data_IF_771285720848
#
_entry.id   IF_771285720848
#
_cell.length_a   1.000
_cell.length_b   1.000
_cell.length_c   1.000
_cell.angle_alpha   90.00
_cell.angle_beta   90.00
_cell.angle_gamma   90.00
#
_symmetry.space_group_name_H-M   'P 1'
#
loop_
_entity.id
_entity.type
_entity.pdbx_description
1 polymer ?
#
# COMPACT_ATOMS: atom_id res chain seq x y z
N UNK A 1 -44.52 -12.49 -7.48
CA UNK A 1 -43.64 -12.86 -7.33
C UNK A 1 -42.67 -11.37 -7.58
N UNK A 2 -43.52 -10.38 -7.24
CA UNK A 2 -42.73 -8.97 -7.70
C UNK A 2 -41.63 -8.84 -5.87
N UNK A 3 -41.80 -8.81 -4.84
CA UNK A 3 -40.85 -9.00 -3.66
C UNK A 3 -40.21 -9.59 -3.57
N UNK A 4 -39.47 -10.32 -4.06
CA UNK A 4 -38.21 -11.65 -4.55
C UNK A 4 -37.04 -11.40 -5.08
N UNK A 5 -37.98 -10.17 -6.59
CA UNK A 5 -37.47 -9.65 -7.61
C UNK A 5 -36.53 -8.94 -6.89
N UNK A 6 -37.36 -7.59 -6.03
CA UNK A 6 -36.49 -6.82 -5.33
C UNK A 6 -35.90 -6.48 -4.39
N UNK A 7 -36.17 -7.65 -3.57
CA UNK A 7 -35.16 -7.92 -2.50
C UNK A 7 -34.06 -8.74 -2.99
N UNK A 8 -33.96 -9.34 -4.52
CA UNK A 8 -32.66 -9.67 -5.06
C UNK A 8 -31.88 -8.72 -5.64
N UNK A 9 -32.66 -7.28 -5.87
CA UNK A 9 -31.78 -6.26 -6.61
C UNK A 9 -31.09 -5.72 -5.67
N UNK A 10 -31.98 -5.22 -4.09
CA UNK A 10 -31.38 -4.69 -3.15
C UNK A 10 -30.06 -5.84 -2.62
N UNK A 11 -29.83 -6.78 -2.55
CA UNK A 11 -29.10 -7.66 -2.43
C UNK A 11 -27.68 -7.86 -3.19
N UNK A 12 -28.04 -7.47 -4.73
CA UNK A 12 -26.99 -7.89 -5.52
C UNK A 12 -26.12 -6.12 -5.54
N UNK A 13 -27.04 -4.99 -5.39
CA UNK A 13 -26.89 -3.32 -5.08
C UNK A 13 -25.67 -3.87 -3.71
N UNK A 14 -25.84 -4.44 -2.55
CA UNK A 14 -25.06 -4.41 -1.51
C UNK A 14 -23.83 -5.28 -1.47
N UNK A 15 -23.62 -6.53 -2.33
CA UNK A 15 -22.49 -6.89 -2.72
C UNK A 15 -21.84 -6.54 -3.71
N UNK A 16 -22.11 -5.36 -4.71
CA UNK A 16 -21.28 -4.87 -5.60
C UNK A 16 -20.37 -3.46 -4.96
N UNK A 17 -21.26 -2.55 -3.69
CA UNK A 17 -20.77 -1.81 -2.93
C UNK A 17 -19.77 -2.10 -1.77
N UNK A 18 -19.76 -3.34 -1.68
CA UNK A 18 -18.42 -3.93 -0.55
C UNK A 18 -17.70 -4.26 -2.01
N UNK A 19 -17.58 -4.85 -3.32
CA UNK A 19 -16.25 -5.11 -4.25
C UNK A 19 -16.00 -3.91 -4.62
N UNK A 20 -16.81 -2.51 -4.99
CA UNK A 20 -16.52 -1.09 -5.43
C UNK A 20 -15.65 -0.34 -4.36
N UNK A 21 -15.31 -1.16 -3.01
CA UNK A 21 -14.39 0.03 -2.30
C UNK A 21 -12.98 -0.14 -3.22
N UNK A 22 -13.29 0.42 -3.91
CA UNK A 22 -11.87 1.02 -4.33
C UNK A 22 -11.43 1.98 -3.41
N UNK A 23 -10.34 1.29 -3.31
CA UNK A 23 -9.55 2.24 -2.04
C UNK A 23 -8.52 3.46 -2.03
N UNK A 24 -9.88 4.25 -2.98
CA UNK A 24 -9.01 5.63 -3.60
C UNK A 24 -8.29 6.64 -2.69
N UNK A 25 -8.20 6.13 -1.70
CA UNK A 25 -7.47 6.72 -0.18
C UNK A 25 -5.80 6.67 -0.47
N UNK A 26 -5.68 7.76 -1.44
CA UNK A 26 -4.40 8.16 -1.95
C UNK A 26 -3.12 7.35 -1.63
N UNK A 27 -3.40 6.07 -1.23
CA UNK A 27 -2.68 4.80 -1.29
C UNK A 27 -2.34 3.75 -2.32
N UNK A 28 -2.24 4.38 -3.64
CA UNK A 28 -1.93 3.70 -4.99
C UNK A 28 -0.80 3.29 -4.91
N UNK A 29 -0.41 1.70 -5.39
CA UNK A 29 1.10 1.54 -5.53
C UNK A 29 2.16 2.65 -6.12
N UNK A 30 1.19 2.82 -7.29
CA UNK A 30 2.02 4.15 -8.32
C UNK A 30 2.39 5.48 -7.57
N UNK A 31 1.30 6.11 -6.47
CA UNK A 31 1.28 7.24 -5.51
C UNK A 31 2.66 7.12 -4.69
N UNK A 32 2.61 5.94 -3.67
CA UNK A 32 3.96 5.69 -2.66
C UNK A 32 5.27 5.57 -3.91
N UNK A 33 4.76 5.00 -4.97
CA UNK A 33 5.92 4.89 -5.49
C UNK A 33 7.18 5.95 -6.37
N UNK A 34 5.69 7.14 -6.41
CA UNK A 34 6.66 8.42 -6.67
C UNK A 34 7.32 9.20 -5.31
N UNK A 35 6.59 8.88 -4.55
CA UNK A 35 7.02 9.74 -3.43
C UNK A 35 8.56 9.16 -2.75
N UNK A 36 8.43 7.56 -2.89
CA UNK A 36 10.04 6.72 -3.10
C UNK A 36 10.96 7.60 -3.78
N UNK A 37 10.44 7.89 -4.95
CA UNK A 37 11.93 8.38 -5.89
C UNK A 37 11.85 10.06 -5.28
N UNK A 38 10.96 10.75 -4.88
CA UNK A 38 10.89 12.21 -4.32
C UNK A 38 11.60 11.83 -3.46
N UNK A 39 12.11 11.16 -2.73
CA UNK A 39 12.72 10.91 -1.17
C UNK A 39 14.42 10.34 -1.30
N UNK A 40 14.95 10.16 -2.96
CA UNK A 40 16.25 9.88 -3.44
C UNK A 40 16.21 8.46 -3.24
N UNK A 41 15.59 7.45 -2.82
CA UNK A 41 14.96 5.94 -3.13
C UNK A 41 15.10 5.56 -5.05
N UNK A 42 16.04 5.96 -5.34
CA UNK A 42 16.40 5.97 -7.07
C UNK A 42 16.53 4.30 -7.52
N UNK A 43 16.08 3.89 -8.63
CA UNK A 43 16.41 1.99 -9.11
C UNK A 43 17.57 1.91 -8.52
N UNK A 44 18.08 0.53 -8.55
CA UNK A 44 18.80 0.03 -7.94
C UNK A 44 19.60 0.58 -6.36
N UNK A 45 18.76 1.09 -5.47
CA UNK A 45 19.26 1.18 -4.33
C UNK A 45 18.36 -0.23 -3.73
N UNK A 46 18.92 -0.29 -2.49
CA UNK A 46 18.10 -0.97 -1.41
C UNK A 46 16.80 -0.51 -1.10
N UNK A 47 16.77 0.52 -0.72
CA UNK A 47 15.52 1.65 -0.25
C UNK A 47 14.56 1.47 -1.38
N UNK A 48 15.25 1.87 -3.10
CA UNK A 48 13.62 1.36 -4.06
C UNK A 48 13.32 -0.26 -3.59
N UNK A 49 14.46 -1.19 -4.14
CA UNK A 49 13.92 -2.54 -3.93
C UNK A 49 13.14 -2.70 -3.00
N UNK A 50 13.51 -2.30 -1.87
CA UNK A 50 12.55 -2.99 -0.67
C UNK A 50 11.15 -2.22 -0.73
N UNK A 51 11.05 -1.26 -0.94
CA UNK A 51 9.84 -0.10 -1.42
C UNK A 51 8.87 -1.14 -2.26
N UNK A 52 9.56 -1.78 -3.41
CA UNK A 52 8.64 -2.63 -4.32
C UNK A 52 7.98 -3.68 -3.66
N UNK A 53 9.40 -3.99 -2.13
CA UNK A 53 8.10 -5.51 -1.49
C UNK A 53 7.33 -5.10 -0.77
N UNK A 54 7.87 -3.99 0.32
CA UNK A 54 6.71 -3.23 1.22
C UNK A 54 5.46 -2.85 0.97
N UNK A 55 5.35 -2.15 0.15
CA UNK A 55 4.58 -1.51 -0.68
C UNK A 55 3.16 -2.17 -0.96
N UNK A 56 3.42 -3.70 -1.46
CA UNK A 56 2.31 -4.93 -1.71
C UNK A 56 1.09 -4.49 -0.32
N UNK A 57 1.79 -4.46 0.70
CA UNK A 57 1.03 -4.36 1.36
C UNK A 57 0.16 -3.07 1.57
N UNK A 58 -0.84 -3.14 2.20
CA UNK A 58 -1.83 -1.69 2.06
C UNK A 58 -1.26 -0.71 3.86
N UNK A 59 -1.17 -1.29 4.47
CA UNK A 59 -0.73 -1.25 5.97
C UNK A 59 0.53 -0.82 6.56
N UNK A 60 1.52 -1.31 5.13
CA UNK A 60 3.32 -0.44 4.97
C UNK A 60 2.41 1.11 4.44
N UNK A 61 1.84 0.89 3.37
CA UNK A 61 1.72 2.37 2.39
C UNK A 61 0.76 3.08 3.23
N UNK A 62 0.10 3.03 4.18
CA UNK A 62 -1.03 3.79 4.86
C UNK A 62 0.31 4.46 5.79
N UNK A 63 1.35 3.68 6.86
CA UNK A 63 1.97 3.67 7.49
C UNK A 63 3.34 5.00 6.77
N UNK A 64 3.72 4.29 5.83
CA UNK A 64 4.75 5.78 4.57
C UNK A 64 4.00 6.84 4.53
N UNK A 65 2.54 6.93 4.24
CA UNK A 65 1.72 8.34 3.84
C UNK A 65 1.43 8.98 5.53
N UNK A 66 2.30 8.84 6.69
CA UNK A 66 2.14 9.50 7.76
C UNK A 66 3.27 10.16 7.95
N UNK A 67 4.77 9.96 7.43
CA UNK A 67 5.86 10.41 6.68
C UNK A 67 5.48 12.20 6.20
N UNK A 68 6.00 12.76 6.67
CA UNK A 68 5.98 14.28 6.01
C UNK A 68 6.89 14.75 5.05
N UNK A 69 8.55 13.93 5.56
CA UNK A 69 9.43 14.54 5.10
C UNK A 69 10.12 13.58 4.23
N UNK A 70 11.00 14.11 3.38
CA UNK A 70 11.79 13.01 2.27
C UNK A 70 12.78 12.44 3.06
N UNK A 71 13.52 12.69 3.98
CA UNK A 71 14.48 12.45 5.01
C UNK A 71 13.88 11.33 5.69
N UNK A 72 12.61 11.50 6.20
CA UNK A 72 11.90 10.88 7.30
C UNK A 72 11.53 8.85 6.52
N UNK A 73 10.96 9.63 5.22
CA UNK A 73 10.62 8.29 4.10
C UNK A 73 11.68 7.84 3.24
N UNK A 74 12.76 8.06 3.34
CA UNK A 74 14.26 7.64 3.15
C UNK A 74 14.79 7.01 4.43
N UNK A 75 15.12 7.42 5.60
CA UNK A 75 15.50 6.35 7.20
C UNK A 75 14.15 5.39 7.16
N UNK A 76 12.97 5.71 7.18
CA UNK A 76 12.18 4.67 7.10
C UNK A 76 12.50 3.38 6.13
N UNK A 77 12.68 3.41 4.96
CA UNK A 77 12.97 2.32 3.70
C UNK A 77 14.50 1.94 4.25
N UNK A 78 15.42 2.68 4.80
CA UNK A 78 16.61 2.11 5.42
C UNK A 78 16.28 1.33 6.55
N UNK A 79 15.71 1.58 7.36
CA UNK A 79 15.60 0.48 8.36
C UNK A 79 14.71 -0.47 8.23
N UNK A 80 13.73 -0.64 6.99
CA UNK A 80 12.80 -1.48 6.67
C UNK A 80 13.58 -2.45 6.02
N UNK A 81 14.69 -2.06 5.10
CA UNK A 81 15.43 -3.14 4.67
C UNK A 81 16.71 -3.54 5.81
N UNK A 82 16.80 -2.64 6.60
CA UNK A 82 18.17 -3.44 7.88
C UNK A 82 17.21 -4.27 8.66
N UNK A 83 15.95 -4.31 9.10
CA UNK A 83 15.20 -5.33 9.51
C UNK A 83 15.25 -6.18 8.36
N UNK A 84 14.48 -6.74 7.79
CA UNK A 84 14.32 -7.94 6.52
C UNK A 84 15.87 -8.58 6.60
N UNK A 85 16.61 -7.92 6.20
CA UNK A 85 17.62 -8.48 6.33
C UNK A 85 18.64 -9.16 7.47
N UNK A 86 18.03 -8.65 8.87
CA UNK A 86 18.53 -9.09 9.77
C UNK A 86 18.03 -10.18 10.32
N UNK A 87 16.44 -10.56 9.84
CA UNK A 87 15.54 -11.15 10.20
C UNK A 87 15.16 -12.10 9.07
N UNK A 88 15.78 -12.17 8.06
CA UNK A 88 15.45 -13.48 6.80
C UNK A 88 16.55 -14.49 7.25
N UNK A 89 17.48 -13.79 7.86
CA UNK A 89 19.12 -14.86 7.98
C UNK A 89 18.04 -15.65 9.65
N UNK A 90 17.00 -15.27 9.98
CA UNK A 90 16.67 -16.43 10.94
C UNK A 90 16.06 -17.47 10.36
N UNK A 91 16.25 -17.76 9.27
CA UNK A 91 15.49 -19.50 8.71
C UNK A 91 16.44 -20.53 8.34
#
# INVERSE_FOLDING_TARGET
MGKIVEMNERTTASCESIARREDNSGCSIKDVMALVKECGAVPSTNENFIASIVFTKRAEREIFMTLETHEERFEWLTRKHEWMTRNDVSK
#
